data_IF_791808892528
#
_entry.id   IF_791808892528
#
_cell.length_a   1.000
_cell.length_b   1.000
_cell.length_c   1.000
_cell.angle_alpha   90.00
_cell.angle_beta   90.00
_cell.angle_gamma   90.00
#
_symmetry.space_group_name_H-M   'P 1'
#
loop_
_entity.id
_entity.type
_entity.pdbx_description
1 polymer ?
#
# COMPACT_ATOMS: atom_id res chain seq x y z
N UNK A 1 6.29 37.60 -17.82
CA UNK A 1 5.76 37.42 -16.79
C UNK A 1 4.94 36.36 -17.21
N UNK A 2 5.36 35.00 -17.74
CA UNK A 2 4.15 33.98 -17.65
C UNK A 2 3.94 33.19 -16.78
N UNK A 3 3.32 32.45 -15.75
CA UNK A 3 3.06 31.83 -14.98
C UNK A 3 3.16 30.31 -15.60
N UNK A 4 4.07 29.42 -15.23
CA UNK A 4 3.72 27.76 -15.17
C UNK A 4 3.69 27.18 -13.62
N UNK A 5 2.07 26.76 -13.91
CA UNK A 5 1.61 26.34 -13.40
C UNK A 5 1.68 24.70 -13.57
N UNK A 6 2.39 23.71 -13.20
CA UNK A 6 3.00 22.68 -13.73
C UNK A 6 2.12 22.11 -12.40
N UNK A 7 0.80 21.47 -13.01
CA UNK A 7 -0.15 20.43 -12.88
C UNK A 7 0.70 19.50 -12.86
N UNK A 8 1.37 18.78 -11.37
CA UNK A 8 1.69 17.12 -11.18
C UNK A 8 0.09 16.55 -11.36
N UNK A 9 -0.12 16.19 -12.97
CA UNK A 9 -0.63 15.11 -13.22
C UNK A 9 -0.85 14.15 -12.49
N UNK A 10 -1.95 13.31 -12.13
CA UNK A 10 -1.86 12.59 -10.99
C UNK A 10 -1.88 10.92 -12.09
N UNK A 11 -0.93 10.65 -11.97
CA UNK A 11 -0.58 9.47 -12.73
C UNK A 11 -1.30 8.53 -11.51
N UNK A 12 -1.83 7.18 -11.72
CA UNK A 12 -1.83 6.44 -10.83
C UNK A 12 -0.61 5.59 -10.91
N UNK A 13 -0.28 6.21 -9.38
CA UNK A 13 1.21 5.58 -9.23
C UNK A 13 1.17 4.47 -8.41
N UNK A 14 1.59 3.11 -8.85
CA UNK A 14 1.89 2.14 -8.47
C UNK A 14 0.63 1.18 -8.63
N UNK A 15 -0.28 1.21 -9.24
CA UNK A 15 -1.47 -0.07 -9.35
C UNK A 15 -0.68 -1.07 -10.09
N UNK A 16 -0.74 -2.43 -9.60
CA UNK A 16 0.03 -3.20 -10.61
C UNK A 16 -0.89 -4.76 -10.24
N UNK A 17 -0.85 -6.01 -11.31
CA UNK A 17 -2.12 -7.19 -11.53
C UNK A 17 -1.26 -8.23 -10.33
N UNK A 18 -1.97 -8.39 -9.78
CA UNK A 18 -2.31 -9.35 -8.67
C UNK A 18 -1.05 -10.39 -8.92
N UNK A 19 -0.05 -11.06 -8.24
CA UNK A 19 0.63 -11.89 -8.59
C UNK A 19 0.21 -13.18 -8.84
N UNK A 20 -0.49 -13.70 -8.38
CA UNK A 20 -1.85 -14.73 -8.71
C UNK A 20 -2.27 -15.06 -9.54
N UNK A 21 -2.45 -13.99 -10.65
CA UNK A 21 -3.17 -13.95 -11.69
C UNK A 21 -5.17 -13.98 -11.72
N UNK A 22 -5.48 -13.32 -10.35
CA UNK A 22 -6.83 -13.45 -10.22
C UNK A 22 -7.69 -11.90 -10.56
N UNK A 23 -6.88 -11.49 -11.65
CA UNK A 23 -7.42 -10.53 -12.08
C UNK A 23 -7.73 -9.17 -10.99
N UNK A 24 -7.18 -9.32 -9.69
CA UNK A 24 -7.26 -8.03 -8.37
C UNK A 24 -6.20 -7.14 -8.33
N UNK A 25 -6.38 -5.90 -8.51
CA UNK A 25 -5.23 -4.75 -8.39
C UNK A 25 -4.54 -4.53 -6.94
N UNK A 26 -3.83 -4.73 -6.82
CA UNK A 26 -2.43 -4.61 -6.12
C UNK A 26 -1.42 -3.19 -6.16
N UNK A 27 -0.87 -2.86 -5.38
CA UNK A 27 0.22 -1.85 -5.39
C UNK A 27 0.97 -2.45 -4.62
N UNK A 28 2.68 -1.55 -5.43
CA UNK A 28 3.72 -2.23 -5.15
C UNK A 28 4.04 -1.23 -3.50
N UNK A 29 5.02 -2.52 -2.72
CA UNK A 29 5.11 -1.88 -1.60
C UNK A 29 6.63 -2.80 -1.11
N UNK A 30 7.05 -2.64 0.03
CA UNK A 30 8.17 -3.20 0.35
C UNK A 30 7.80 -3.97 1.66
N UNK A 31 8.25 -4.82 1.95
CA UNK A 31 8.14 -5.84 3.30
C UNK A 31 9.88 -5.94 4.21
N UNK A 32 9.60 -6.47 5.13
CA UNK A 32 10.72 -6.11 5.87
C UNK A 32 10.02 -7.05 7.15
N UNK A 33 10.91 -8.17 8.28
CA UNK A 33 10.63 -8.39 9.62
C UNK A 33 11.47 -7.30 10.35
N UNK A 34 10.88 -6.57 11.27
CA UNK A 34 11.53 -5.78 12.22
C UNK A 34 11.02 -5.65 13.77
N UNK A 35 11.58 -5.73 14.59
CA UNK A 35 11.13 -6.22 16.17
C UNK A 35 10.16 -7.56 16.01
N UNK A 36 10.51 -8.35 15.27
CA UNK A 36 9.13 -9.22 15.44
C UNK A 36 7.58 -9.09 14.81
N UNK A 37 7.78 -7.98 14.27
CA UNK A 37 6.93 -7.22 13.33
C UNK A 37 6.90 -7.70 11.67
N UNK A 38 6.22 -7.02 10.89
CA UNK A 38 6.17 -7.20 9.57
C UNK A 38 6.34 -5.66 9.25
N UNK A 39 6.79 -5.27 8.67
CA UNK A 39 6.86 -3.78 8.59
C UNK A 39 6.95 -3.37 6.86
N UNK A 40 5.92 -2.15 6.80
CA UNK A 40 5.37 -2.89 5.03
C UNK A 40 5.96 -0.58 4.79
N UNK A 41 6.77 -0.99 3.72
CA UNK A 41 7.04 0.73 3.55
C UNK A 41 6.28 0.70 1.73
N UNK A 42 5.44 1.66 1.03
CA UNK A 42 5.32 1.81 -0.20
C UNK A 42 4.84 3.44 -0.49
N UNK A 43 4.98 3.84 -1.83
CA UNK A 43 5.06 4.73 -1.70
C UNK A 43 3.67 5.08 -2.55
N UNK A 44 3.19 6.54 -1.93
CA UNK A 44 2.05 7.00 -2.14
C UNK A 44 1.92 8.33 -1.83
N UNK A 45 0.49 8.97 -1.61
CA UNK A 45 0.43 10.68 -0.73
C UNK A 45 1.08 10.27 0.16
N UNK A 46 1.56 11.28 0.63
CA UNK A 46 2.90 11.44 2.03
C UNK A 46 1.44 11.88 3.37
N UNK A 47 1.03 10.42 3.51
CA UNK A 47 -0.02 10.54 4.74
C UNK A 47 1.19 10.75 6.13
N UNK A 48 1.58 10.34 6.63
CA UNK A 48 2.18 9.65 8.05
C UNK A 48 3.82 9.81 7.24
N UNK A 49 4.34 9.68 6.53
CA UNK A 49 5.83 9.73 6.34
C UNK A 49 6.39 10.75 5.17
N UNK A 50 7.36 10.92 4.58
CA UNK A 50 7.64 11.86 3.34
C UNK A 50 7.08 10.86 2.00
N UNK A 51 7.96 9.95 2.16
CA UNK A 51 7.92 8.60 1.47
C UNK A 51 6.39 7.98 0.91
N UNK A 52 5.20 7.87 1.76
CA UNK A 52 4.28 7.47 1.70
C UNK A 52 3.76 6.73 3.19
N UNK A 53 3.72 5.40 2.88
CA UNK A 53 3.26 4.58 3.47
C UNK A 53 3.50 3.67 4.43
N UNK A 54 3.69 3.86 6.19
CA UNK A 54 5.00 3.05 7.01
C UNK A 54 4.11 1.91 7.79
N UNK A 55 3.78 0.56 7.94
CA UNK A 55 2.64 0.07 8.60
C UNK A 55 3.36 -0.74 9.05
N UNK A 56 3.32 -1.24 10.78
CA UNK A 56 3.91 -2.45 10.96
C UNK A 56 2.62 -3.20 11.60
N UNK A 57 2.53 -5.10 11.03
CA UNK A 57 2.02 -5.91 12.23
C UNK A 57 2.13 -7.07 12.54
N UNK A 58 1.35 -7.67 12.98
CA UNK A 58 1.45 -8.69 13.41
C UNK A 58 1.66 -9.92 12.72
N UNK A 59 2.48 -10.90 12.83
CA UNK A 59 2.05 -12.34 11.78
C UNK A 59 2.60 -13.62 12.61
N UNK A 60 1.72 -14.64 11.78
CA UNK A 60 2.24 -15.78 13.23
C UNK A 60 4.01 -16.37 12.44
N UNK A 61 4.53 -16.74 13.59
CA UNK A 61 5.91 -17.32 13.24
C UNK A 61 6.34 -17.74 12.00
N UNK A 62 5.89 -18.37 11.62
CA UNK A 62 6.40 -19.42 10.09
C UNK A 62 6.07 -18.59 8.77
N UNK A 63 5.11 -17.61 8.83
CA UNK A 63 5.07 -16.25 7.69
C UNK A 63 6.44 -15.35 8.46
N UNK A 64 6.66 -14.62 9.75
CA UNK A 64 7.89 -14.04 9.73
C UNK A 64 9.04 -14.74 9.30
N UNK A 65 9.51 -16.20 9.93
CA UNK A 65 10.48 -16.94 9.58
C UNK A 65 10.58 -16.68 7.60
N UNK A 66 9.34 -17.37 7.20
CA UNK A 66 9.07 -17.15 5.28
C UNK A 66 9.56 -15.76 4.73
N UNK A 67 9.31 -14.50 5.14
CA UNK A 67 9.30 -12.89 5.06
C UNK A 67 11.13 -13.38 5.07
N UNK A 68 11.67 -13.59 6.38
CA UNK A 68 12.91 -13.21 6.91
C UNK A 68 14.55 -14.09 5.96
N UNK A 69 13.70 -15.36 5.18
CA UNK A 69 14.52 -15.84 4.28
C UNK A 69 13.85 -15.61 2.93
N UNK A 70 13.38 -14.46 2.28
CA UNK A 70 13.06 -14.00 1.31
C UNK A 70 13.97 -13.36 0.75
N UNK A 71 14.33 -13.07 -0.58
CA UNK A 71 15.71 -12.47 -1.19
C UNK A 71 15.06 -10.83 -1.11
N UNK A 72 16.08 -9.72 0.30
CA UNK A 72 16.22 -8.42 0.15
C UNK A 72 16.82 -7.36 -0.53
N UNK A 73 16.24 -7.31 -1.88
CA UNK A 73 16.46 -6.47 -2.82
C UNK A 73 15.80 -4.92 -3.06
N UNK A 74 15.12 -4.44 -2.20
CA UNK A 74 14.59 -2.57 -2.52
C UNK A 74 15.09 -2.33 -1.35
N UNK A 75 15.59 -1.39 -1.22
CA UNK A 75 16.41 -0.23 -0.65
C UNK A 75 15.16 0.46 0.61
N UNK A 76 15.10 0.71 1.86
CA UNK A 76 14.06 1.55 2.25
C UNK A 76 13.82 2.55 2.01
N UNK A 77 12.62 2.86 1.59
CA UNK A 77 11.62 4.20 1.17
C UNK A 77 12.66 5.05 2.16
N UNK A 78 12.55 5.30 3.51
CA UNK A 78 12.84 5.98 4.66
C UNK A 78 14.59 6.49 4.55
N UNK A 79 15.56 5.87 3.54
CA UNK A 79 16.90 6.32 3.22
C UNK A 79 17.95 5.81 4.47
N UNK A 80 17.17 4.68 5.39
CA UNK A 80 17.67 3.80 6.44
C UNK A 80 18.91 2.85 5.76
N UNK A 81 19.38 2.20 4.44
CA UNK A 81 19.96 1.61 4.17
C UNK A 81 19.83 0.26 4.64
N UNK A 82 18.40 0.15 5.36
CA UNK A 82 17.94 -1.24 5.52
C UNK A 82 17.01 -1.55 3.74
N UNK A 83 17.58 -2.87 3.51
CA UNK A 83 16.76 -3.92 2.44
C UNK A 83 15.51 -4.50 3.17
N UNK A 84 14.35 -4.38 2.04
CA UNK A 84 13.05 -4.77 2.15
C UNK A 84 12.94 -5.90 1.18
N UNK A 85 11.91 -7.07 1.27
CA UNK A 85 11.58 -7.74 -0.01
C UNK A 85 10.62 -7.27 -0.75
N UNK A 86 10.47 -7.15 -2.08
CA UNK A 86 9.18 -6.51 -2.99
C UNK A 86 8.12 -7.32 -2.78
N UNK A 87 6.93 -6.25 -2.77
CA UNK A 87 5.80 -7.44 -2.30
C UNK A 87 4.59 -6.07 -3.43
N UNK A 88 3.51 -6.37 -3.10
CA UNK A 88 2.41 -5.99 -3.05
C UNK A 88 1.51 -6.04 -2.57
N UNK A 89 0.55 -5.15 -2.17
CA UNK A 89 -0.23 -5.09 -0.77
C UNK A 89 -1.96 -4.29 -1.74
N UNK A 90 -2.85 -4.73 -1.08
CA UNK A 90 -4.24 -3.91 -1.20
C UNK A 90 -5.14 -4.01 -0.24
N UNK A 91 -5.79 -2.92 0.23
CA UNK A 91 -6.15 -3.05 1.50
C UNK A 91 -7.64 -3.54 1.28
N UNK A 92 -8.19 -4.38 1.98
CA UNK A 92 -9.34 -4.72 1.60
C UNK A 92 -10.47 -4.55 2.64
N UNK A 93 -10.37 -3.84 3.71
CA UNK A 93 -11.33 -2.82 4.87
C UNK A 93 -10.01 -2.26 5.74
N UNK A 94 -11.00 -1.06 6.63
CA UNK A 94 -10.27 -0.40 7.29
C UNK A 94 -9.18 -1.19 8.02
N UNK A 95 -9.40 -2.33 8.76
CA UNK A 95 -8.74 -2.78 9.68
C UNK A 95 -7.46 -4.22 9.02
N UNK A 96 -7.58 -4.20 7.69
CA UNK A 96 -6.84 -5.28 6.60
C UNK A 96 -6.39 -4.97 5.54
N UNK A 97 -4.87 -5.93 5.66
CA UNK A 97 -4.44 -5.79 3.97
C UNK A 97 -4.31 -6.74 3.58
N UNK A 98 -4.47 -7.06 2.18
CA UNK A 98 -3.39 -8.60 1.94
C UNK A 98 -2.22 -7.87 1.13
N UNK A 99 -1.36 -8.71 1.36
CA UNK A 99 -0.43 -8.61 1.22
C UNK A 99 0.48 -10.01 -0.11
N UNK A 100 1.01 -9.72 -1.45
CA UNK A 100 1.57 -10.44 -1.91
C UNK A 100 3.04 -10.45 -1.71
N UNK A 101 3.81 -11.66 -1.90
CA UNK A 101 5.28 -11.55 -2.37
C UNK A 101 5.53 -12.76 -3.20
N UNK A 102 6.55 -12.15 -3.62
CA UNK A 102 6.78 -13.62 -5.28
C UNK A 102 7.62 -14.64 -4.46
N UNK A 103 6.74 -15.66 -4.66
CA UNK A 103 6.78 -17.39 -4.35
C UNK A 103 5.67 -18.12 -4.25
N UNK A 104 6.39 -19.30 -4.02
CA UNK A 104 4.81 -20.19 -3.68
C UNK A 104 4.13 -20.55 -2.59
N UNK A 105 5.15 -20.04 -1.39
CA UNK A 105 4.60 -20.66 -0.06
C UNK A 105 3.55 -19.17 0.55
N UNK A 106 2.50 -19.40 0.87
CA UNK A 106 1.03 -18.92 1.41
C UNK A 106 0.64 -17.96 0.59
N UNK A 107 0.96 -17.76 -0.55
CA UNK A 107 0.96 -16.70 -1.98
C UNK A 107 -0.40 -17.63 -2.11
N UNK A 108 -1.70 -16.89 -1.59
CA UNK A 108 -3.39 -17.20 -2.21
C UNK A 108 -3.30 -16.07 -3.68
N UNK A 109 -4.66 -16.79 -4.27
CA UNK A 109 -5.27 -15.92 -5.10
C UNK A 109 -5.61 -13.92 -4.90
N UNK A 110 -5.62 -14.26 -3.29
CA UNK A 110 -5.72 -12.87 -2.41
C UNK A 110 -4.99 -12.64 -1.32
N UNK A 111 -3.56 -13.41 -1.90
CA UNK A 111 -2.50 -12.96 -0.46
C UNK A 111 -2.82 -13.23 0.72
N UNK A 112 -1.69 -13.36 1.99
CA UNK A 112 -1.46 -12.99 3.13
C UNK A 112 -2.58 -11.42 3.69
N UNK A 113 -3.20 -12.21 4.10
CA UNK A 113 -4.41 -11.33 5.17
C UNK A 113 -3.86 -10.75 6.73
N UNK A 114 -3.13 -9.71 6.79
CA UNK A 114 -3.03 -9.22 7.85
C UNK A 114 -3.92 -7.66 8.57
N UNK A 115 -3.93 -7.89 9.53
CA UNK A 115 -4.97 -6.91 10.90
C UNK A 115 -3.91 -6.04 11.11
N UNK A 116 -4.39 -4.41 10.81
CA UNK A 116 -3.59 -3.50 11.07
C UNK A 116 -4.12 -3.06 12.43
N UNK A 117 -2.76 -2.47 13.20
CA UNK A 117 -2.95 -1.97 14.55
C UNK A 117 -3.50 -0.64 14.50
N UNK A 118 -3.28 0.22 13.53
CA UNK A 118 -3.76 1.90 13.39
C UNK A 118 -4.42 1.70 12.17
N UNK A 119 -5.90 1.75 12.41
CA UNK A 119 -6.77 1.43 11.29
C UNK A 119 -7.00 2.61 10.59
N UNK A 120 -6.50 4.11 11.31
CA UNK A 120 -6.50 5.30 10.39
C UNK A 120 -5.14 5.24 9.49
N UNK A 121 -4.38 4.28 9.54
CA UNK A 121 -3.64 4.54 8.16
C UNK A 121 -4.09 4.15 7.36
N UNK A 122 -5.16 2.54 7.13
CA UNK A 122 -5.81 2.67 6.34
C UNK A 122 -6.98 3.00 5.39
N UNK A 123 -7.90 3.58 6.24
CA UNK A 123 -8.51 4.65 5.74
C UNK A 123 -8.13 5.55 5.18
N UNK A 124 -6.84 6.66 5.38
CA UNK A 124 -6.65 7.39 4.63
C UNK A 124 -5.89 6.70 3.38
N UNK A 125 -5.35 6.04 2.71
CA UNK A 125 -5.19 5.57 1.18
C UNK A 125 -6.73 5.13 1.11
N UNK A 126 -7.42 4.11 1.16
CA UNK A 126 -8.95 4.51 0.50
C UNK A 126 -9.17 5.41 0.33
N UNK A 127 -9.16 6.45 1.25
CA UNK A 127 -10.06 7.72 0.82
C UNK A 127 -9.01 8.57 -0.42
N UNK A 128 -8.46 7.98 -1.14
CA UNK A 128 -7.46 8.58 -2.14
C UNK A 128 -8.59 8.29 -3.54
N UNK A 129 -9.17 6.70 -3.27
CA UNK A 129 -10.28 6.40 -4.45
C UNK A 129 -11.58 6.68 -4.06
N UNK A 130 -11.69 7.34 -2.51
CA UNK A 130 -12.80 7.49 -2.42
C UNK A 130 -13.12 9.21 -1.88
N UNK A 131 -11.79 9.84 -2.43
CA UNK A 131 -11.87 11.13 -1.94
C UNK A 131 -12.25 11.52 -3.66
N UNK A 132 -11.88 11.41 -4.47
CA UNK A 132 -12.11 11.35 -6.19
C UNK A 132 -13.72 10.91 -6.62
N UNK A 133 -13.97 9.58 -5.79
CA UNK A 133 -15.07 9.99 -6.50
C UNK A 133 -16.65 10.32 -5.06
N UNK A 134 -16.09 10.48 -4.09
CA UNK A 134 -17.06 11.67 -2.74
C UNK A 134 -16.89 13.37 -3.46
N UNK A 135 -16.00 13.32 -4.16
CA UNK A 135 -15.75 14.92 -4.11
C UNK A 135 -16.32 14.99 -5.53
N UNK A 136 -16.46 13.79 -6.44
CA UNK A 136 -17.15 13.94 -8.06
C UNK A 136 -18.88 13.59 -7.47
N UNK A 137 -18.78 13.31 -6.37
CA UNK A 137 -20.26 12.58 -6.12
C UNK A 137 -20.66 14.62 -5.29
N UNK A 138 -20.18 15.15 -4.73
CA UNK A 138 -20.56 16.49 -4.42
C UNK A 138 -20.32 17.54 -5.50
N UNK A 139 -19.50 17.66 -5.78
CA UNK A 139 -19.31 17.93 -7.50
C UNK A 139 -20.83 18.61 -8.32
N UNK A 140 -21.45 16.98 -8.03
CA UNK A 140 -22.53 16.86 -9.12
C UNK A 140 -23.86 17.15 -8.18
N UNK A 141 -23.82 16.88 -6.73
CA UNK A 141 -24.97 17.59 -5.60
C UNK A 141 -24.99 18.77 -5.64
N UNK A 142 -23.50 19.77 -5.86
CA UNK A 142 -23.98 21.69 -6.05
C UNK A 142 -24.50 22.03 -7.32
N UNK A 143 -24.09 21.15 -8.18
CA UNK A 143 -24.97 21.22 -9.66
C UNK A 143 -26.37 21.39 -10.09
N UNK A 144 -27.30 20.46 -8.71
CA UNK A 144 -28.45 20.34 -8.77
C UNK A 144 -29.22 21.45 -7.83
N UNK A 145 -29.18 22.68 -7.97
CA UNK A 145 -30.23 23.65 -7.42
C UNK A 145 -31.12 23.94 -8.21
N UNK A 146 -32.32 24.50 -8.22
CA UNK A 146 -33.96 24.75 -8.72
C UNK A 146 -33.36 25.64 -10.34
#
# INVERSE_FOLDING_TARGET
MSGSTTGKEGGEIGIVECLAGSGRKFRKCQIRVRSGLVHLQAEGVPVNREYGVAIDFAAPADVLDYIENLEHTEPSLAGTGALYVPAQFTPISDQYVQIQVKGEKFNRDYGLTFKVFSPELVMLYNNISIYDELVGRMAKLEIEEP
#
